data_IF_028314233046
#
_entry.id   IF_028314233046
#
_cell.length_a   1.000
_cell.length_b   1.000
_cell.length_c   1.000
_cell.angle_alpha   90.00
_cell.angle_beta   90.00
_cell.angle_gamma   90.00
#
_symmetry.space_group_name_H-M   'P 1'
#
loop_
_entity.id
_entity.type
_entity.pdbx_description
1 polymer ?
#
# COMPACT_ATOMS: atom_id res chain seq x y z
N UNK A 1 7.18 -14.47 14.97
CA UNK A 1 8.10 -14.45 13.83
C UNK A 1 6.82 -13.69 13.05
N UNK A 2 5.82 -14.14 12.75
CA UNK A 2 4.68 -13.81 11.88
C UNK A 2 4.07 -12.42 12.55
N UNK A 3 3.90 -12.41 13.40
CA UNK A 3 3.36 -11.11 14.02
C UNK A 3 4.34 -9.90 14.03
N UNK A 4 5.75 -9.98 13.66
CA UNK A 4 6.30 -8.73 13.48
C UNK A 4 6.38 -8.81 11.96
N UNK A 5 6.03 -10.02 10.69
CA UNK A 5 5.94 -8.90 9.68
C UNK A 5 4.86 -8.21 9.59
N UNK A 6 3.77 -8.95 10.27
CA UNK A 6 2.42 -7.94 9.80
C UNK A 6 2.24 -6.84 10.58
N UNK A 7 3.44 -6.38 11.98
CA UNK A 7 3.59 -5.46 12.26
C UNK A 7 4.23 -4.54 11.25
N UNK A 8 5.23 -4.66 10.88
CA UNK A 8 5.95 -4.41 9.54
C UNK A 8 5.36 -3.76 8.45
N UNK A 9 4.52 -4.58 8.05
CA UNK A 9 3.03 -4.44 6.54
C UNK A 9 2.61 -2.89 7.21
N UNK A 10 1.48 -3.23 8.61
CA UNK A 10 1.13 -2.12 8.93
C UNK A 10 1.74 -1.01 9.19
N UNK A 11 3.03 -0.83 9.62
CA UNK A 11 3.89 0.02 9.78
C UNK A 11 4.27 0.92 8.26
N UNK A 12 4.02 -0.24 7.34
CA UNK A 12 4.49 0.63 5.74
C UNK A 12 3.19 1.10 5.18
N UNK A 13 1.66 0.79 5.39
CA UNK A 13 0.65 1.06 5.10
C UNK A 13 0.80 2.30 6.10
N UNK A 14 0.79 2.62 7.06
CA UNK A 14 0.50 3.77 8.20
C UNK A 14 1.51 5.39 8.04
N UNK A 15 2.70 4.58 6.91
CA UNK A 15 3.41 5.82 6.82
C UNK A 15 2.90 7.07 6.02
N UNK A 16 1.74 6.60 5.36
CA UNK A 16 1.09 7.09 4.22
C UNK A 16 -0.11 8.33 4.52
N UNK A 17 -0.84 7.88 5.19
CA UNK A 17 -1.44 8.63 6.31
C UNK A 17 -0.84 9.75 7.16
N UNK A 18 0.44 8.71 7.96
CA UNK A 18 1.31 10.16 8.50
C UNK A 18 2.05 10.43 8.46
N UNK A 19 2.16 10.54 7.13
CA UNK A 19 3.14 11.80 6.16
C UNK A 19 2.00 13.30 6.23
N UNK A 20 0.68 12.42 5.38
CA UNK A 20 -0.05 13.94 5.62
C UNK A 20 -0.83 14.58 6.19
N UNK A 21 -0.60 13.93 7.75
CA UNK A 21 -1.13 14.67 9.46
C UNK A 21 0.02 14.94 10.20
N UNK A 22 1.18 15.12 9.58
CA UNK A 22 2.21 15.61 9.81
C UNK A 22 2.91 16.42 9.34
N UNK A 23 2.66 16.61 7.58
CA UNK A 23 3.13 16.97 6.53
C UNK A 23 5.04 16.67 6.49
N UNK A 24 5.47 15.52 7.04
CA UNK A 24 6.89 15.35 7.52
C UNK A 24 6.50 14.34 6.50
N UNK A 25 7.71 15.38 4.94
CA UNK A 25 7.85 14.04 3.66
C UNK A 25 9.43 13.37 3.95
N UNK A 26 10.16 13.56 4.84
CA UNK A 26 10.99 12.37 5.41
C UNK A 26 10.48 10.84 5.35
N UNK A 27 9.71 11.06 6.43
CA UNK A 27 8.82 9.59 6.30
C UNK A 27 8.72 8.30 5.26
N UNK A 28 8.44 9.13 4.49
CA UNK A 28 8.53 8.22 2.95
C UNK A 28 9.62 7.52 2.66
N UNK A 29 10.90 7.72 3.27
CA UNK A 29 12.03 7.19 3.18
C UNK A 29 12.01 5.68 3.40
N UNK A 30 11.18 5.57 4.87
CA UNK A 30 11.35 4.43 5.66
C UNK A 30 10.43 3.37 5.32
N UNK A 31 9.11 3.74 4.09
CA UNK A 31 8.60 2.36 3.88
C UNK A 31 8.85 1.48 3.03
N UNK A 32 10.16 1.63 2.47
CA UNK A 32 11.48 0.56 1.59
C UNK A 32 12.04 -0.03 3.02
N UNK A 33 12.25 0.83 3.55
CA UNK A 33 12.90 -0.32 4.91
C UNK A 33 11.92 -1.29 5.74
N UNK A 34 11.11 -0.56 6.33
CA UNK A 34 10.23 -1.31 7.00
C UNK A 34 9.20 -2.40 6.11
N UNK A 35 8.88 -2.35 4.60
CA UNK A 35 8.44 -3.47 3.58
C UNK A 35 9.53 -4.26 3.49
N UNK A 36 11.06 -4.02 3.32
CA UNK A 36 12.13 -5.03 3.02
C UNK A 36 12.41 -6.20 4.83
N UNK A 37 12.11 -4.97 5.71
CA UNK A 37 11.55 -5.96 7.06
C UNK A 37 10.74 -7.04 7.01
N UNK A 38 9.50 -6.44 6.74
CA UNK A 38 7.99 -7.15 6.90
C UNK A 38 8.70 -8.40 5.99
N UNK A 39 9.27 -8.51 4.54
CA UNK A 39 9.68 -9.24 3.71
C UNK A 39 10.47 -10.52 4.15
N UNK A 40 11.51 -9.63 4.92
CA UNK A 40 12.77 -10.98 5.84
C UNK A 40 11.54 -11.78 7.31
N UNK A 41 11.29 -10.83 7.70
CA UNK A 41 10.47 -11.72 8.72
C UNK A 41 9.11 -12.30 8.56
N UNK A 42 8.85 -12.76 7.33
CA UNK A 42 7.84 -12.96 6.46
C UNK A 42 8.54 -14.78 5.92
N UNK A 43 9.76 -14.67 5.48
CA UNK A 43 10.43 -15.46 4.91
C UNK A 43 11.22 -15.96 6.08
N UNK A 44 11.82 -15.85 7.08
CA UNK A 44 12.11 -16.50 8.40
C UNK A 44 11.21 -16.83 8.72
N UNK A 45 9.77 -16.19 9.26
CA UNK A 45 8.38 -17.19 9.95
C UNK A 45 8.11 -18.47 8.48
N UNK A 46 8.41 -18.23 7.48
CA UNK A 46 7.96 -19.23 6.67
C UNK A 46 9.00 -20.47 6.55
N UNK A 47 10.44 -20.25 6.78
CA UNK A 47 11.65 -20.71 7.05
C UNK A 47 11.78 -21.92 8.49
N UNK A 48 11.18 -21.00 9.65
CA UNK A 48 10.99 -22.01 10.78
C UNK A 48 9.54 -22.82 10.63
N UNK A 49 8.94 -22.68 10.08
CA UNK A 49 7.80 -23.52 9.39
C UNK A 49 8.26 -24.87 9.30
N UNK A 50 9.35 -24.40 7.60
CA UNK A 50 9.59 -25.31 7.08
C UNK A 50 10.42 -26.57 7.73
N UNK A 51 11.67 -26.33 9.18
CA UNK A 51 12.54 -27.04 9.45
C UNK A 51 12.18 -27.22 10.60
N UNK A 52 11.22 -26.78 11.48
CA UNK A 52 10.57 -26.71 12.91
C UNK A 52 9.27 -27.84 12.48
N UNK A 53 8.62 -27.77 11.82
CA UNK A 53 7.14 -28.56 11.83
C UNK A 53 7.12 -29.29 10.88
N UNK A 54 7.77 -29.22 9.35
CA UNK A 54 8.00 -29.90 8.44
C UNK A 54 8.92 -30.94 7.90
N UNK A 55 10.49 -30.91 8.81
CA UNK A 55 11.48 -31.40 8.81
C UNK A 55 11.76 -31.67 7.01
N UNK A 56 11.81 -30.37 6.17
CA UNK A 56 11.96 -30.49 4.90
C UNK A 56 11.06 -31.55 3.96
N UNK A 57 10.46 -32.18 4.58
CA UNK A 57 9.60 -33.42 3.37
C UNK A 57 8.63 -32.27 2.69
N UNK A 58 9.21 -32.16 1.46
CA UNK A 58 8.09 -31.57 0.19
C UNK A 58 6.94 -32.22 0.00
N UNK A 59 6.82 -33.57 0.28
CA UNK A 59 5.48 -34.02 0.09
C UNK A 59 4.38 -33.82 1.22
N UNK A 60 4.94 -33.76 2.19
CA UNK A 60 3.93 -33.13 3.41
C UNK A 60 3.87 -31.50 3.24
N UNK A 61 4.67 -31.04 2.59
CA UNK A 61 5.16 -29.31 2.58
C UNK A 61 3.47 -28.91 1.81
N UNK A 62 3.52 -30.06 0.64
CA UNK A 62 2.48 -29.39 -0.52
C UNK A 62 1.32 -30.29 -0.41
N UNK A 63 1.27 -30.74 0.65
CA UNK A 63 -0.13 -31.56 1.07
C UNK A 63 -0.60 -30.46 2.46
N UNK A 64 0.16 -30.21 3.14
CA UNK A 64 0.10 -29.44 4.02
C UNK A 64 -0.71 -27.60 3.33
N UNK A 65 0.14 -27.49 2.27
CA UNK A 65 -0.33 -25.94 2.17
C UNK A 65 -1.91 -26.28 1.15
N UNK A 66 -1.83 -27.72 0.70
CA UNK A 66 -3.50 -28.12 -0.47
C UNK A 66 -4.28 -27.76 0.85
N UNK A 67 -4.22 -29.20 2.05
CA UNK A 67 -5.54 -29.41 2.85
C UNK A 67 -5.54 -28.22 3.37
N UNK A 68 -4.57 -27.32 4.03
CA UNK A 68 -4.64 -26.35 4.89
C UNK A 68 -4.76 -25.06 4.76
N UNK A 69 -6.02 -24.23 4.26
CA UNK A 69 -5.87 -22.98 3.84
C UNK A 69 -5.62 -21.67 4.09
N UNK A 70 -5.25 -21.68 5.88
CA UNK A 70 -4.55 -20.88 6.52
C UNK A 70 -3.39 -20.80 5.85
N UNK A 71 -2.51 -21.77 5.56
CA UNK A 71 -1.10 -21.78 5.01
C UNK A 71 -1.35 -21.50 3.54
N UNK A 72 -2.34 -22.02 2.92
CA UNK A 72 -2.24 -21.25 1.60
C UNK A 72 -2.47 -19.94 1.56
N UNK A 73 -3.12 -18.95 2.37
CA UNK A 73 -3.51 -17.73 2.33
C UNK A 73 -1.97 -17.03 2.80
N UNK A 74 -1.12 -17.65 4.06
CA UNK A 74 -0.04 -17.05 4.16
C UNK A 74 1.13 -17.44 2.92
N UNK A 75 1.31 -18.21 2.54
CA UNK A 75 2.30 -18.71 1.53
C UNK A 75 2.32 -17.65 0.28
N UNK A 76 0.57 -17.35 -0.07
CA UNK A 76 0.40 -16.98 -1.04
C UNK A 76 0.82 -15.02 -0.62
N UNK A 77 0.36 -14.57 0.25
CA UNK A 77 0.96 -13.12 0.85
C UNK A 77 2.97 -13.41 0.54
N UNK A 78 3.34 -13.88 1.07
CA UNK A 78 5.03 -14.40 0.73
C UNK A 78 5.12 -14.50 -0.62
N UNK A 79 4.84 -15.15 -1.48
CA UNK A 79 4.72 -15.18 -2.92
C UNK A 79 4.82 -13.38 -3.64
N UNK A 80 3.42 -13.02 -2.65
CA UNK A 80 3.66 -11.67 -3.11
C UNK A 80 4.60 -10.70 -2.72
N UNK A 81 5.06 -10.74 -2.05
CA UNK A 81 6.24 -10.04 -0.93
C UNK A 81 7.49 -10.22 -2.04
N UNK A 82 7.97 -11.32 -2.70
CA UNK A 82 9.06 -11.47 -3.14
C UNK A 82 9.21 -10.37 -4.47
N UNK A 83 8.33 -10.61 -4.90
CA UNK A 83 8.39 -9.33 -6.84
C UNK A 83 8.35 -7.81 -5.56
N UNK A 84 8.36 -7.57 -4.71
CA UNK A 84 7.87 -6.28 -3.94
C UNK A 84 9.38 -6.46 -3.20
N UNK A 85 9.62 -6.82 -2.80
CA UNK A 85 11.38 -7.12 -2.28
C UNK A 85 12.24 -7.20 -3.32
N UNK A 86 12.27 -7.66 -3.92
CA UNK A 86 13.33 -7.63 -5.23
C UNK A 86 13.24 -6.41 -6.07
N UNK A 87 12.05 -5.78 -6.27
CA UNK A 87 12.08 -4.66 -7.38
C UNK A 87 11.78 -3.26 -5.98
N UNK A 88 12.56 -3.08 -4.97
CA UNK A 88 12.67 -2.48 -4.10
C UNK A 88 13.80 -1.55 -3.76
N UNK A 89 15.29 -2.24 -5.16
CA UNK A 89 15.87 -1.02 -6.02
C UNK A 89 16.07 -0.04 -6.43
N UNK A 90 16.73 0.54 -6.36
CA UNK A 90 16.60 2.23 -7.04
C UNK A 90 16.55 1.77 -8.42
N UNK A 91 17.64 0.54 -9.19
CA UNK A 91 17.51 0.54 -10.37
C UNK A 91 16.53 -0.02 -10.42
N UNK A 92 15.69 -1.01 -9.91
CA UNK A 92 14.14 -1.48 -10.85
C UNK A 92 12.83 -0.61 -10.72
N UNK A 93 13.36 0.36 -9.88
CA UNK A 93 12.51 1.54 -10.03
C UNK A 93 12.64 2.94 -11.11
N UNK A 94 13.68 3.03 -11.25
CA UNK A 94 13.91 3.63 -12.49
C UNK A 94 13.34 2.91 -13.71
N UNK A 95 13.98 1.45 -14.07
CA UNK A 95 13.19 0.31 -15.05
C UNK A 95 12.35 0.39 -15.05
N UNK A 96 11.23 0.21 -13.82
CA UNK A 96 9.61 -0.41 -14.41
C UNK A 96 8.95 1.14 -14.16
N UNK A 97 9.52 2.44 -13.85
CA UNK A 97 8.50 3.92 -13.96
C UNK A 97 7.15 3.52 -13.44
N UNK A 98 6.08 3.48 -14.08
CA UNK A 98 5.11 3.76 -13.60
C UNK A 98 4.29 2.43 -13.66
N UNK A 99 5.20 1.36 -13.68
CA UNK A 99 4.65 0.14 -13.44
C UNK A 99 5.16 -0.32 -12.38
N UNK A 100 6.19 0.25 -11.84
CA UNK A 100 6.27 0.15 -10.50
C UNK A 100 5.24 0.50 -9.36
N UNK A 101 4.56 1.56 -9.27
CA UNK A 101 3.95 1.61 -8.52
C UNK A 101 2.57 1.21 -8.68
N UNK A 102 2.46 0.37 -9.53
CA UNK A 102 1.35 -0.75 -9.60
C UNK A 102 1.36 -2.46 -9.04
N UNK A 103 2.37 -2.38 -9.22
CA UNK A 103 3.08 -3.08 -8.43
C UNK A 103 3.58 -3.54 -6.75
N UNK A 104 3.46 -2.46 -6.81
CA UNK A 104 3.45 -2.19 -5.05
C UNK A 104 2.50 -1.69 -4.66
N UNK A 105 1.27 -1.46 -5.31
CA UNK A 105 0.05 -1.87 -4.67
C UNK A 105 -0.53 -2.91 -4.30
N UNK A 106 0.47 -4.32 -4.76
CA UNK A 106 0.07 -5.89 -3.64
C UNK A 106 0.38 -5.27 -2.13
N UNK A 107 1.10 -4.49 -1.51
CA UNK A 107 1.41 -4.38 -0.49
C UNK A 107 -0.51 -4.53 -0.06
N UNK A 108 -1.12 -3.78 -0.22
CA UNK A 108 -2.74 -3.51 0.32
C UNK A 108 -3.16 -5.75 0.28
N UNK A 109 -3.38 -5.81 -0.63
CA UNK A 109 -3.45 -7.46 -0.59
C UNK A 109 -3.02 -8.16 -0.13
N UNK A 110 -1.55 -8.03 -0.01
CA UNK A 110 -1.07 -8.56 1.15
C UNK A 110 -0.99 -8.55 2.57
N UNK A 111 -1.40 -7.02 2.63
CA UNK A 111 -1.99 -6.67 4.49
C UNK A 111 -3.43 -7.41 4.85
N UNK A 112 -4.06 -7.76 3.43
CA UNK A 112 -5.17 -8.33 4.06
C UNK A 112 -5.40 -10.00 4.25
N UNK A 113 -4.59 -10.65 3.11
CA UNK A 113 -4.07 -11.72 3.36
C UNK A 113 -3.45 -11.86 4.75
N UNK A 114 -2.54 -11.11 5.50
CA UNK A 114 -1.63 -11.28 6.40
C UNK A 114 -2.70 -11.24 7.55
N UNK A 115 -3.80 -10.78 7.69
CA UNK A 115 -4.59 -10.19 8.70
C UNK A 115 -5.11 -11.59 8.78
N UNK A 116 -5.56 -12.00 7.53
CA UNK A 116 -6.48 -13.02 7.52
C UNK A 116 -5.91 -14.58 7.85
N UNK A 117 -4.99 -14.79 7.58
CA UNK A 117 -3.90 -16.00 7.55
C UNK A 117 -3.63 -15.61 9.63
N UNK A 118 -3.41 -14.78 10.34
CA UNK A 118 -3.78 -14.56 11.21
C UNK A 118 -4.59 -14.77 12.37
N UNK A 119 -5.68 -14.19 11.43
CA UNK A 119 -7.11 -14.47 12.21
C UNK A 119 -7.61 -16.27 12.32
N UNK A 120 -7.03 -16.53 10.98
CA UNK A 120 -7.27 -18.42 11.23
C UNK A 120 -6.67 -19.26 11.92
N UNK A 121 -5.43 -18.59 12.33
CA UNK A 121 -4.59 -19.07 13.20
C UNK A 121 -4.13 -18.98 14.49
N UNK A 122 -5.31 -18.20 14.78
CA UNK A 122 -5.23 -18.14 16.40
C UNK A 122 -6.90 -18.69 16.79
N UNK A 123 -6.40 -19.57 17.48
CA UNK A 123 -8.47 -20.58 17.68
C UNK A 123 -8.70 -20.06 19.03
N UNK A 124 -8.42 -19.11 20.54
CA UNK A 124 -8.46 -18.94 21.38
C UNK A 124 -9.01 -17.49 21.57
N UNK A 125 -7.80 -16.61 20.90
CA UNK A 125 -7.76 -15.16 21.85
C UNK A 125 -7.77 -14.14 20.31
N UNK A 126 -9.53 -13.91 19.72
CA UNK A 126 -9.21 -13.31 18.76
C UNK A 126 -9.29 -11.71 18.94
N UNK A 127 -8.83 -11.56 20.06
CA UNK A 127 -8.54 -10.34 20.52
C UNK A 127 -7.51 -9.20 19.83
N UNK A 128 -6.05 -10.24 19.38
CA UNK A 128 -5.41 -9.41 18.73
C UNK A 128 -5.83 -9.30 17.28
N UNK A 129 -5.82 -10.40 16.42
CA UNK A 129 -6.07 -10.55 15.10
C UNK A 129 -7.25 -8.98 14.69
N UNK A 130 -8.80 -9.10 15.41
CA UNK A 130 -9.19 -7.87 15.67
C UNK A 130 -8.81 -6.38 15.74
N UNK A 131 -8.00 -6.57 16.32
CA UNK A 131 -7.34 -5.04 16.25
C UNK A 131 -6.65 -4.70 15.34
N UNK A 132 -5.63 -5.63 15.01
CA UNK A 132 -5.22 -5.22 13.11
C UNK A 132 -5.93 -5.43 12.37
N UNK A 133 -7.00 -6.27 12.27
CA UNK A 133 -7.96 -6.10 11.36
C UNK A 133 -8.45 -4.15 11.41
N UNK A 134 -9.26 -4.24 12.51
CA UNK A 134 -9.55 -2.71 12.66
C UNK A 134 -8.35 -1.40 12.04
N UNK A 135 -6.60 -2.01 12.59
CA UNK A 135 -5.99 -1.26 12.23
C UNK A 135 -5.94 -0.87 10.78
N UNK A 136 -5.68 -1.67 9.81
CA UNK A 136 -5.98 -1.91 8.69
C UNK A 136 -6.86 -1.63 7.67
N UNK A 137 -8.28 -1.27 8.32
CA UNK A 137 -9.95 -1.18 7.79
C UNK A 137 -9.50 0.31 7.85
N UNK A 138 -9.36 1.07 9.08
CA UNK A 138 -8.87 2.49 9.35
C UNK A 138 -7.68 3.16 8.41
N UNK A 139 -6.53 2.20 8.11
CA UNK A 139 -5.38 2.61 7.33
C UNK A 139 -5.95 2.71 5.40
N UNK A 140 -6.72 1.83 5.55
CA UNK A 140 -7.27 1.74 3.96
C UNK A 140 -8.78 2.73 3.62
N UNK A 141 -9.33 2.93 4.73
CA UNK A 141 -10.97 3.53 5.35
C UNK A 141 -9.89 5.07 4.50
N UNK A 142 -9.04 5.50 5.23
CA UNK A 142 -8.34 7.11 5.11
C UNK A 142 -8.09 6.77 3.92
N UNK A 143 -7.34 6.06 3.44
CA UNK A 143 -7.16 6.22 2.15
C UNK A 143 -7.87 6.18 1.09
N UNK A 144 -8.99 5.44 0.86
CA UNK A 144 -10.21 5.38 0.29
C UNK A 144 -10.92 7.08 -0.07
N UNK A 145 -11.35 7.61 1.09
CA UNK A 145 -11.86 8.62 1.66
C UNK A 145 -11.07 9.73 0.99
N UNK A 146 -9.45 9.59 1.11
CA UNK A 146 -8.82 11.00 0.38
C UNK A 146 -8.82 10.66 -1.01
N UNK A 147 -8.82 9.84 -1.54
CA UNK A 147 -8.97 9.68 -3.34
C UNK A 147 -9.84 9.78 -3.72
N UNK A 148 -11.41 9.28 -3.33
CA UNK A 148 -12.65 10.13 -3.56
C UNK A 148 -12.74 11.67 -3.37
N UNK A 149 -12.54 12.14 -2.39
CA UNK A 149 -12.27 13.32 -1.75
C UNK A 149 -12.10 14.11 -3.21
N UNK A 150 -10.64 13.80 -3.50
CA UNK A 150 -9.80 15.00 -4.07
C UNK A 150 -10.59 14.83 -5.93
N UNK A 151 -11.60 13.32 -6.08
CA UNK A 151 -12.16 13.55 -7.40
C UNK A 151 -13.27 14.68 -6.81
N UNK A 152 -13.97 14.78 -6.34
CA UNK A 152 -15.32 15.83 -5.86
C UNK A 152 -14.64 17.08 -6.42
N UNK A 153 -13.19 17.84 -5.99
CA UNK A 153 -12.58 19.12 -6.50
C UNK A 153 -12.97 19.43 -7.52
N UNK A 154 -12.20 18.61 -8.66
CA UNK A 154 -12.11 18.97 -10.01
C UNK A 154 -13.14 18.84 -10.73
N UNK A 155 -14.29 18.34 -10.45
CA UNK A 155 -15.47 18.23 -10.79
C UNK A 155 -16.41 19.23 -10.84
N UNK A 156 -15.60 20.46 -9.57
CA UNK A 156 -16.66 21.37 -9.97
C UNK A 156 -16.56 22.12 -10.89
N UNK A 157 -17.74 22.87 -11.95
CA UNK A 157 -17.51 23.65 -12.99
C UNK A 157 -17.08 24.74 -12.23
N UNK A 158 -15.86 25.91 -12.65
CA UNK A 158 -15.61 26.71 -12.57
C UNK A 158 -16.53 27.63 -13.01
N UNK A 159 -17.86 27.91 -12.16
CA UNK A 159 -18.31 29.24 -12.36
C UNK A 159 -17.52 30.28 -12.38
N UNK A 160 -16.83 30.47 -13.91
CA UNK A 160 -16.23 31.77 -13.83
C UNK A 160 -17.49 32.55 -14.92
N UNK A 161 -18.53 33.31 -13.96
CA UNK A 161 -19.43 34.16 -14.25
C UNK A 161 -19.01 35.49 -16.22
N UNK A 162 -19.24 35.33 -16.96
CA UNK A 162 -18.74 36.32 -18.11
C UNK A 162 -18.78 37.54 -16.96
N UNK A 163 -17.53 38.37 -17.20
CA UNK A 163 -17.41 39.69 -17.07
C UNK A 163 -16.94 40.28 -18.49
N UNK A 164 -17.86 40.95 -18.83
CA UNK A 164 -17.85 42.03 -19.82
C UNK A 164 -16.27 42.34 -20.82
N UNK A 165 -16.75 41.55 -21.89
CA UNK A 165 -15.86 42.07 -23.11
C UNK A 165 -15.65 43.71 -23.26
N UNK A 166 -14.90 44.93 -22.56
CA UNK A 166 -15.10 45.83 -22.71
C UNK A 166 -14.10 46.01 -24.17
N UNK A 167 -14.71 46.50 -25.36
CA UNK A 167 -14.24 46.97 -26.80
C UNK A 167 -13.08 47.79 -26.30
N UNK A 168 -12.18 47.30 -27.03
CA UNK A 168 -11.08 48.64 -27.11
C UNK A 168 -11.41 49.61 -27.88
N UNK A 169 -11.79 51.22 -27.74
CA UNK A 169 -12.12 52.74 -28.20
C UNK A 169 -11.26 52.35 -29.25
N UNK A 170 -11.55 52.63 -30.29
CA UNK A 170 -10.66 53.21 -31.56
C UNK A 170 -10.79 54.17 -31.96
N UNK A 171 -9.69 55.27 -31.80
CA UNK A 171 -9.34 56.62 -32.05
C UNK A 171 -9.68 56.76 -33.49
N UNK A 172 -9.98 58.20 -33.96
CA UNK A 172 -10.04 58.70 -35.15
C UNK A 172 -9.48 57.45 -36.18
N UNK A 173 -8.31 57.95 -35.79
CA UNK A 173 -6.94 57.38 -36.92
C UNK A 173 -6.29 55.76 -36.68
N UNK A 174 -7.32 55.01 -36.44
CA UNK A 174 -7.32 53.71 -36.12
C UNK A 174 -6.32 53.04 -35.72
N UNK A 175 -5.41 53.75 -34.56
CA UNK A 175 -4.22 52.93 -33.77
C UNK A 175 -4.47 53.14 -32.91
N UNK A 176 -3.74 51.95 -32.10
CA UNK A 176 -4.38 52.04 -30.45
C UNK A 176 -3.09 52.77 -29.77
N UNK A 177 -4.14 53.35 -28.68
CA UNK A 177 -3.23 54.12 -27.78
C UNK A 177 -2.08 53.43 -26.82
N UNK A 178 -0.99 54.16 -27.08
CA UNK A 178 -0.33 53.37 -26.06
C UNK A 178 -0.42 54.71 -24.54
N UNK A 179 -0.53 53.43 -23.43
CA UNK A 179 -0.43 53.66 -22.24
C UNK A 179 0.46 53.84 -21.17
#
# INVERSE_FOLDING_TARGET
>A
MGIWALRFIMATLAITPLRHLTGKVWLVQFRRMLGLFAFTYAAVHFLNYLVLDQTFDIAEIIEDIVERPFITVGFSALLMLIPLAVTSTNGWRRTLGARWRILHRLVYVIGILACWHFYWQVKKDIGEPMIYIGILTLLLGMRLWRRYGRNRVVTAPSARGGDGMVSPTKGPDGNPLKS
#
